data_IF_192868338069
#
_entry.id   IF_192868338069
#
_cell.length_a   1.000
_cell.length_b   1.000
_cell.length_c   1.000
_cell.angle_alpha   90.00
_cell.angle_beta   90.00
_cell.angle_gamma   90.00
#
_symmetry.space_group_name_H-M   'P 1'
#
loop_
_entity.id
_entity.type
_entity.pdbx_description
1 polymer ?
#
# COMPACT_ATOMS: atom_id res chain seq x y z
N UNK A 1 -27.73 -43.79 -30.32
CA UNK A 1 -26.26 -44.19 -31.46
C UNK A 1 -24.85 -43.98 -30.24
N UNK A 2 -24.69 -45.48 -29.82
CA UNK A 2 -23.64 -45.99 -29.42
C UNK A 2 -22.89 -47.02 -29.32
N UNK A 3 -21.32 -46.92 -28.89
CA UNK A 3 -20.47 -48.36 -29.34
C UNK A 3 -19.42 -47.85 -28.13
N UNK A 4 -19.56 -49.01 -26.61
CA UNK A 4 -18.79 -50.37 -26.70
C UNK A 4 -17.83 -50.81 -27.87
N UNK A 5 -17.19 -51.27 -26.71
CA UNK A 5 -16.03 -53.09 -27.41
C UNK A 5 -15.03 -52.83 -26.08
N UNK A 6 -14.69 -53.08 -24.81
CA UNK A 6 -14.10 -54.22 -24.85
C UNK A 6 -12.91 -55.11 -25.29
N UNK A 7 -11.92 -55.16 -24.14
CA UNK A 7 -11.41 -56.52 -24.14
C UNK A 7 -11.19 -56.78 -22.82
N UNK A 8 -11.56 -58.19 -22.81
CA UNK A 8 -11.26 -59.46 -21.19
C UNK A 8 -10.44 -60.25 -21.72
N UNK A 9 -10.03 -60.63 -20.47
CA UNK A 9 -8.73 -61.84 -20.35
C UNK A 9 -7.50 -62.13 -20.63
N UNK A 10 -6.91 -62.55 -20.16
CA UNK A 10 -5.96 -63.52 -19.92
C UNK A 10 -5.46 -63.68 -18.59
N UNK A 11 -5.48 -64.46 -17.52
CA UNK A 11 -5.20 -65.01 -16.16
C UNK A 11 -4.09 -66.07 -16.36
N UNK A 12 -2.82 -66.22 -15.82
CA UNK A 12 -2.40 -66.71 -15.21
C UNK A 12 -0.68 -66.75 -15.11
N UNK A 13 -0.17 -67.89 -13.79
CA UNK A 13 0.81 -67.46 -13.18
C UNK A 13 1.43 -66.32 -12.69
N UNK A 14 1.23 -66.75 -11.33
CA UNK A 14 2.14 -66.57 -9.99
C UNK A 14 1.01 -67.01 -8.87
N UNK A 15 2.34 -68.23 -7.70
CA UNK A 15 1.52 -68.36 -7.06
C UNK A 15 1.23 -67.65 -5.58
N UNK A 16 0.02 -67.91 -4.98
CA UNK A 16 -0.74 -67.00 -3.39
C UNK A 16 0.71 -67.60 -2.26
N UNK A 17 1.64 -67.63 -2.53
CA UNK A 17 2.72 -68.22 -1.40
C UNK A 17 3.73 -66.76 -1.32
N UNK A 18 3.90 -65.88 -2.60
CA UNK A 18 4.90 -64.53 -2.53
C UNK A 18 4.15 -63.31 -2.08
N UNK A 19 2.66 -63.04 -2.09
CA UNK A 19 2.11 -61.88 -1.45
C UNK A 19 2.02 -61.83 -0.01
N UNK A 20 2.48 -62.62 0.48
CA UNK A 20 2.11 -62.74 2.34
C UNK A 20 3.68 -62.45 2.53
N UNK A 21 4.93 -62.87 1.80
CA UNK A 21 6.01 -62.52 2.35
C UNK A 21 6.29 -60.58 2.03
N UNK A 22 6.14 -60.02 0.90
CA UNK A 22 5.77 -58.62 0.50
C UNK A 22 5.26 -58.19 1.64
N UNK A 23 3.85 -58.56 2.18
CA UNK A 23 3.38 -57.56 3.41
C UNK A 23 3.80 -57.43 4.54
N UNK A 24 4.89 -58.42 4.78
CA UNK A 24 4.95 -58.46 6.19
C UNK A 24 6.79 -57.79 6.06
N UNK A 25 7.29 -57.78 4.56
CA UNK A 25 8.65 -56.55 4.75
C UNK A 25 8.07 -55.35 4.63
N UNK A 26 7.04 -55.02 4.33
CA UNK A 26 6.74 -53.16 4.20
C UNK A 26 6.09 -53.04 5.96
N UNK A 27 5.51 -53.82 6.61
CA UNK A 27 5.11 -53.71 7.85
C UNK A 27 6.17 -53.48 8.47
N UNK A 28 7.62 -54.91 8.46
CA UNK A 28 8.68 -54.37 9.22
C UNK A 28 9.49 -52.96 8.72
N UNK A 29 9.21 -52.64 7.53
CA UNK A 29 10.25 -51.40 7.42
C UNK A 29 9.78 -50.34 7.94
N UNK A 30 8.37 -50.21 7.76
CA UNK A 30 7.41 -48.83 8.13
C UNK A 30 7.79 -48.67 9.63
N UNK A 31 7.98 -49.77 10.21
CA UNK A 31 7.95 -50.02 12.22
C UNK A 31 9.88 -49.50 12.42
N UNK A 32 10.89 -49.78 11.50
CA UNK A 32 11.81 -49.96 11.50
C UNK A 32 12.05 -48.08 11.28
N UNK A 33 11.44 -47.70 10.46
CA UNK A 33 11.75 -46.51 10.03
C UNK A 33 10.84 -45.51 11.19
N UNK A 34 9.74 -45.72 11.74
CA UNK A 34 9.52 -44.68 12.89
C UNK A 34 10.06 -44.87 13.94
N UNK A 35 10.52 -46.74 14.47
CA UNK A 35 11.62 -46.22 15.42
C UNK A 35 12.93 -45.41 15.03
N UNK A 36 13.48 -45.39 14.15
CA UNK A 36 14.59 -44.80 13.87
C UNK A 36 14.35 -43.09 13.87
N UNK A 37 13.28 -42.56 13.25
CA UNK A 37 12.63 -41.21 13.66
C UNK A 37 12.67 -41.08 15.32
N UNK A 38 12.02 -42.42 15.69
CA UNK A 38 11.92 -41.78 17.30
C UNK A 38 13.12 -41.69 18.23
N UNK A 39 14.33 -42.42 17.84
CA UNK A 39 15.60 -42.92 18.40
C UNK A 39 16.32 -41.32 17.87
N UNK A 40 16.33 -40.90 16.89
CA UNK A 40 16.78 -39.29 16.11
C UNK A 40 16.49 -38.14 16.81
N UNK A 41 14.92 -38.55 17.13
CA UNK A 41 14.30 -37.13 17.21
C UNK A 41 14.32 -37.24 19.36
N UNK A 42 15.26 -38.32 20.13
CA UNK A 42 14.80 -38.26 21.31
C UNK A 42 16.45 -37.80 21.85
N UNK A 43 17.51 -37.57 21.09
CA UNK A 43 18.68 -37.42 21.17
C UNK A 43 19.47 -35.92 20.58
N UNK A 44 18.83 -34.96 20.48
CA UNK A 44 19.24 -33.42 20.07
C UNK A 44 18.70 -32.40 21.63
N UNK A 45 18.00 -33.26 22.50
CA UNK A 45 17.25 -32.11 23.56
C UNK A 45 17.86 -32.26 24.37
N UNK A 46 19.19 -31.42 25.48
CA UNK A 46 19.91 -30.83 26.19
C UNK A 46 21.35 -31.57 26.14
N UNK A 47 22.17 -30.35 25.65
CA UNK A 47 22.93 -29.80 26.28
C UNK A 47 24.25 -28.92 25.01
N UNK A 48 23.78 -27.60 25.05
CA UNK A 48 24.70 -26.06 24.76
C UNK A 48 24.17 -25.47 25.29
N UNK A 49 24.42 -25.50 27.21
CA UNK A 49 25.27 -24.28 27.47
C UNK A 49 25.51 -22.85 26.75
N UNK A 50 24.94 -21.74 27.18
CA UNK A 50 25.61 -20.29 27.55
C UNK A 50 27.09 -20.37 27.47
N UNK A 51 27.36 -20.04 26.18
CA UNK A 51 28.39 -18.75 26.20
C UNK A 51 28.00 -18.32 24.17
N UNK A 52 28.92 -16.89 24.11
CA UNK A 52 29.25 -16.30 23.42
C UNK A 52 28.26 -15.46 22.29
N UNK A 53 27.47 -14.34 22.51
CA UNK A 53 27.18 -14.17 20.90
C UNK A 53 27.15 -12.54 21.74
N UNK A 54 27.92 -11.91 22.44
CA UNK A 54 27.55 -10.70 22.67
C UNK A 54 28.32 -10.16 21.56
N UNK A 55 27.45 -9.83 20.50
CA UNK A 55 27.85 -8.60 19.11
C UNK A 55 27.37 -7.19 19.98
N UNK A 56 28.78 -6.60 20.75
CA UNK A 56 28.48 -5.05 21.05
C UNK A 56 27.63 -4.51 19.85
N UNK A 57 26.11 -4.13 20.15
CA UNK A 57 25.58 -2.67 19.26
C UNK A 57 26.36 -1.79 20.09
N UNK A 58 27.73 -0.96 19.95
CA UNK A 58 28.52 0.07 19.64
C UNK A 58 26.84 0.91 19.34
N UNK A 59 26.26 1.39 19.73
CA UNK A 59 25.34 2.83 19.99
C UNK A 59 26.30 3.39 20.25
N UNK A 60 26.57 4.26 19.26
CA UNK A 60 27.05 5.65 19.22
C UNK A 60 26.49 6.66 19.06
N UNK A 61 26.46 7.30 20.71
CA UNK A 61 25.69 8.46 21.24
C UNK A 61 26.32 9.33 20.91
N UNK A 62 25.48 9.81 19.29
CA UNK A 62 25.79 10.90 18.99
C UNK A 62 23.97 11.13 18.93
N UNK A 63 24.09 12.44 19.74
CA UNK A 63 22.52 12.91 20.07
C UNK A 63 22.20 13.56 19.09
N UNK A 64 21.67 13.01 18.01
CA UNK A 64 20.77 13.95 17.00
C UNK A 64 19.36 13.62 17.66
N UNK A 65 19.21 15.22 18.23
CA UNK A 65 17.91 15.03 19.20
C UNK A 65 16.68 15.61 17.82
N UNK A 66 16.20 14.84 17.26
CA UNK A 66 15.09 14.76 16.15
C UNK A 66 14.24 14.97 17.67
N UNK A 67 12.94 15.79 17.22
CA UNK A 67 12.18 16.18 17.85
C UNK A 67 11.08 14.54 17.49
N UNK A 68 11.44 13.94 18.93
CA UNK A 68 10.29 12.70 18.88
C UNK A 68 8.89 13.06 19.28
N UNK A 69 8.11 13.63 18.31
CA UNK A 69 6.71 14.31 18.28
C UNK A 69 5.74 12.89 19.28
N UNK A 70 5.81 12.81 20.24
CA UNK A 70 5.26 11.59 21.06
C UNK A 70 4.07 12.45 21.00
N UNK A 71 3.17 12.05 20.55
CA UNK A 71 1.44 11.72 20.98
C UNK A 71 1.20 12.14 22.07
N UNK A 72 0.65 13.22 22.25
CA UNK A 72 -0.11 13.63 23.61
C UNK A 72 -1.50 12.52 23.38
N UNK A 73 -1.11 11.88 24.54
CA UNK A 73 -2.73 11.21 24.50
C UNK A 73 -4.22 11.57 24.24
N UNK A 74 -4.00 13.12 23.89
CA UNK A 74 -5.02 13.31 23.61
C UNK A 74 -5.14 13.98 21.98
N UNK A 75 -4.42 13.42 21.04
CA UNK A 75 -4.26 13.52 19.65
C UNK A 75 -5.02 12.56 19.17
N UNK A 76 -5.15 11.43 19.47
CA UNK A 76 -6.26 10.75 19.02
C UNK A 76 -7.31 10.76 19.69
N UNK A 77 -8.17 12.04 19.07
CA UNK A 77 -9.68 12.56 19.30
C UNK A 77 -10.47 10.89 19.89
N UNK A 78 -11.47 11.00 20.64
CA UNK A 78 -12.51 10.14 20.69
C UNK A 78 -13.45 10.33 19.92
N UNK A 79 -13.05 10.31 18.58
CA UNK A 79 -14.10 9.56 17.52
C UNK A 79 -14.70 8.60 16.82
N UNK A 80 -15.76 8.53 17.71
CA UNK A 80 -16.68 7.70 16.89
C UNK A 80 -16.72 7.59 15.33
N UNK A 81 -15.68 7.07 14.50
CA UNK A 81 -15.88 7.67 12.97
C UNK A 81 -17.03 6.93 12.68
N UNK A 82 -18.14 7.79 12.56
CA UNK A 82 -19.42 7.68 11.94
C UNK A 82 -19.54 8.46 10.53
N UNK A 83 -19.11 7.34 9.35
CA UNK A 83 -19.33 8.68 8.18
C UNK A 83 -20.73 8.40 7.87
N UNK A 84 -21.24 8.37 8.54
CA UNK A 84 -23.04 8.31 7.77
C UNK A 84 -22.97 9.62 6.84
N UNK A 85 -23.18 8.59 5.41
CA UNK A 85 -23.91 9.80 4.04
C UNK A 85 -25.26 10.06 4.59
N UNK A 86 -24.89 11.77 4.64
CA UNK A 86 -26.00 12.36 4.83
C UNK A 86 -27.06 12.02 3.10
N UNK A 87 -28.23 11.51 3.02
CA UNK A 87 -28.49 11.51 1.66
C UNK A 87 -29.12 12.12 1.04
N UNK A 88 -28.14 12.41 -0.33
CA UNK A 88 -28.43 13.28 -1.00
C UNK A 88 -29.59 14.09 -0.93
N UNK A 89 -30.26 14.88 -0.26
CA UNK A 89 -31.05 16.11 -0.75
C UNK A 89 -30.32 16.85 -1.44
N UNK A 90 -30.49 16.98 -2.56
CA UNK A 90 -29.95 17.66 -3.88
C UNK A 90 -30.55 19.40 -2.99
N UNK A 91 -29.47 19.99 -2.65
CA UNK A 91 -29.54 21.33 -2.14
C UNK A 91 -28.99 22.05 -3.82
N UNK A 92 -29.81 23.02 -4.44
CA UNK A 92 -30.12 23.67 -5.34
C UNK A 92 -28.92 24.71 -4.79
N UNK A 93 -28.09 24.72 -4.98
CA UNK A 93 -26.92 25.70 -4.33
C UNK A 93 -26.87 26.76 -5.06
N UNK A 94 -27.03 27.78 -4.98
CA UNK A 94 -27.04 29.00 -6.00
C UNK A 94 -25.85 29.62 -6.03
N UNK A 95 -25.72 29.67 -7.57
CA UNK A 95 -24.67 30.36 -7.72
C UNK A 95 -23.95 31.51 -6.71
N UNK A 96 -22.80 31.03 -5.94
CA UNK A 96 -22.30 32.19 -5.14
C UNK A 96 -21.08 32.60 -6.03
N UNK A 97 -21.23 33.36 -7.01
CA UNK A 97 -20.53 34.20 -7.79
C UNK A 97 -18.80 34.66 -6.48
N UNK A 98 -17.84 34.64 -7.98
CA UNK A 98 -16.55 35.28 -7.76
C UNK A 98 -15.82 35.33 -6.04
N UNK A 99 -15.18 34.37 -5.16
CA UNK A 99 -14.26 34.55 -4.53
C UNK A 99 -12.85 34.04 -5.16
N UNK A 100 -12.60 35.42 -5.26
CA UNK A 100 -11.13 35.79 -6.22
C UNK A 100 -10.15 34.56 -6.12
N UNK A 101 -9.83 34.31 -6.99
CA UNK A 101 -8.32 32.90 -6.89
C UNK A 101 -7.48 33.63 -6.89
N UNK A 102 -6.88 32.99 -5.34
CA UNK A 102 -5.67 33.61 -5.14
C UNK A 102 -4.55 32.21 -5.62
N UNK A 103 -3.60 32.58 -6.49
CA UNK A 103 -2.40 31.97 -7.04
C UNK A 103 -1.57 31.72 -5.78
N UNK A 104 -1.47 30.50 -5.02
CA UNK A 104 -0.71 30.44 -4.01
C UNK A 104 0.79 29.72 -4.70
N UNK A 105 1.72 30.57 -4.10
CA UNK A 105 2.60 30.29 -4.99
C UNK A 105 3.94 29.67 -3.42
N UNK A 106 4.37 28.58 -3.85
CA UNK A 106 5.28 27.97 -3.00
C UNK A 106 6.34 27.51 -3.97
N UNK A 107 7.33 28.90 -3.41
CA UNK A 107 8.71 28.57 -3.32
C UNK A 107 9.61 27.45 -2.81
N UNK A 108 9.62 26.32 -3.42
CA UNK A 108 10.51 25.12 -2.93
C UNK A 108 12.13 25.52 -3.15
N UNK A 109 12.57 26.45 -2.46
CA UNK A 109 13.69 26.98 -1.92
C UNK A 109 13.68 25.94 -0.52
N UNK A 110 15.02 24.99 -0.54
CA UNK A 110 15.65 25.02 0.98
C UNK A 110 15.99 26.01 1.52
N UNK A 111 15.20 26.93 2.34
CA UNK A 111 15.88 26.85 3.97
C UNK A 111 15.53 27.30 5.02
N UNK A 112 16.24 27.00 6.35
CA UNK A 112 15.97 27.34 7.69
C UNK A 112 14.66 27.18 8.20
N UNK A 113 14.95 26.33 9.20
CA UNK A 113 13.54 25.79 10.57
C UNK A 113 13.26 27.06 10.81
N UNK A 114 12.12 27.81 10.81
CA UNK A 114 11.12 28.54 11.46
C UNK A 114 9.57 28.68 10.79
N UNK A 115 9.23 28.37 9.55
CA UNK A 115 8.60 28.42 8.56
C UNK A 115 7.52 27.00 8.70
N UNK A 116 7.97 25.88 9.53
CA UNK A 116 7.11 24.69 10.15
C UNK A 116 5.94 24.61 10.71
N UNK A 117 5.32 25.63 11.70
CA UNK A 117 4.41 25.75 11.81
C UNK A 117 2.70 26.03 11.07
N UNK A 118 3.04 25.60 10.02
CA UNK A 118 1.88 25.38 8.86
C UNK A 118 2.12 24.85 7.80
N UNK A 119 2.06 24.00 8.26
CA UNK A 119 2.69 22.50 7.43
C UNK A 119 1.20 22.11 6.75
N UNK A 120 0.56 23.06 6.17
CA UNK A 120 -0.69 22.82 5.50
C UNK A 120 -0.50 23.31 4.31
N UNK A 121 -0.67 22.78 3.56
CA UNK A 121 -0.80 22.99 1.84
C UNK A 121 -2.69 23.83 2.21
N UNK A 122 -3.31 24.55 1.82
CA UNK A 122 -4.74 24.68 1.71
C UNK A 122 -5.48 24.00 1.06
N UNK A 123 -5.26 22.65 0.68
CA UNK A 123 -5.97 22.06 0.18
C UNK A 123 -7.16 21.91 0.53
N UNK A 124 -8.75 22.21 0.30
CA UNK A 124 -9.91 22.23 1.69
C UNK A 124 -10.42 21.25 0.22
N UNK A 125 -10.44 20.16 0.62
CA UNK A 125 -11.32 18.81 0.37
C UNK A 125 -12.75 19.22 -0.52
N UNK A 126 -13.18 20.07 0.11
CA UNK A 126 -14.80 20.17 0.05
C UNK A 126 -15.36 21.41 -1.21
N UNK A 127 -14.18 22.13 -1.08
CA UNK A 127 -14.17 23.71 -1.33
C UNK A 127 -14.54 23.63 -3.33
N UNK A 128 -14.20 22.56 -4.13
CA UNK A 128 -14.08 22.15 -4.97
C UNK A 128 -15.30 21.55 -5.93
N UNK A 129 -15.74 22.21 -6.53
CA UNK A 129 -16.78 21.71 -7.43
C UNK A 129 -16.87 20.26 -8.15
N UNK A 130 -16.94 18.90 -7.77
CA UNK A 130 -16.89 17.95 -8.78
C UNK A 130 -16.84 17.80 -10.02
N UNK A 131 -16.10 17.67 -11.41
CA UNK A 131 -16.40 17.67 -12.34
C UNK A 131 -17.63 16.32 -12.55
N UNK A 132 -18.49 16.49 -13.31
CA UNK A 132 -19.55 15.43 -14.09
C UNK A 132 -19.14 14.62 -14.75
N UNK A 133 -17.89 14.59 -14.97
CA UNK A 133 -17.50 13.26 -15.87
C UNK A 133 -16.38 12.97 -14.97
N UNK A 134 -15.52 13.29 -14.36
CA UNK A 134 -14.39 12.33 -13.41
C UNK A 134 -15.10 13.06 -11.99
N UNK A 135 -16.28 12.52 -11.28
CA UNK A 135 -16.71 13.02 -10.08
C UNK A 135 -15.48 12.40 -8.82
N UNK A 136 -15.15 13.14 -7.60
CA UNK A 136 -14.68 12.75 -6.46
C UNK A 136 -15.36 11.51 -6.08
N UNK A 137 -14.31 10.83 -6.01
CA UNK A 137 -14.67 9.08 -5.29
C UNK A 137 -14.66 9.23 -3.73
N UNK A 138 -13.65 9.73 -3.37
CA UNK A 138 -13.48 9.89 -1.63
C UNK A 138 -14.44 11.14 -0.46
N UNK A 139 -15.25 10.97 -0.16
CA UNK A 139 -16.04 11.51 0.83
C UNK A 139 -14.72 12.25 1.84
N UNK A 140 -15.56 13.47 2.22
CA UNK A 140 -14.67 14.23 2.88
C UNK A 140 -13.64 13.61 4.64
N UNK A 141 -14.98 12.65 4.95
CA UNK A 141 -14.52 12.08 5.96
C UNK A 141 -13.58 11.05 5.70
N UNK A 142 -14.21 10.00 4.58
CA UNK A 142 -13.37 8.85 4.31
C UNK A 142 -11.89 9.90 4.11
N UNK A 143 -11.47 10.65 3.82
CA UNK A 143 -10.35 11.29 3.33
C UNK A 143 -9.54 11.77 4.29
N UNK A 144 -9.86 12.17 5.25
CA UNK A 144 -9.49 12.61 6.59
C UNK A 144 -9.21 10.99 7.25
N UNK A 145 -9.78 9.89 6.90
CA UNK A 145 -9.49 8.85 7.89
C UNK A 145 -8.05 8.29 6.87
N UNK A 146 -7.99 8.66 5.68
CA UNK A 146 -6.78 8.14 5.01
C UNK A 146 -5.81 9.14 5.16
N UNK A 147 -5.81 10.32 5.56
CA UNK A 147 -5.11 11.10 6.09
C UNK A 147 -4.25 10.76 7.38
N UNK A 148 -5.25 10.34 8.13
CA UNK A 148 -5.16 9.69 9.93
C UNK A 148 -3.95 8.49 9.64
N UNK A 149 -4.74 7.46 8.63
CA UNK A 149 -3.93 6.42 8.75
C UNK A 149 -2.57 6.35 8.23
N UNK A 150 -2.25 7.09 7.13
CA UNK A 150 -1.27 7.47 6.68
C UNK A 150 -0.30 8.05 7.91
N UNK A 151 -0.36 9.47 8.51
CA UNK A 151 0.14 10.18 9.26
C UNK A 151 0.24 9.19 10.82
N UNK A 152 -0.50 8.06 11.07
CA UNK A 152 -0.24 6.74 12.04
C UNK A 152 1.09 5.88 11.48
N UNK A 153 1.19 5.34 10.66
CA UNK A 153 2.03 4.48 9.42
C UNK A 153 3.14 5.35 9.15
N UNK A 154 3.38 6.70 9.23
CA UNK A 154 4.35 7.41 8.47
C UNK A 154 5.30 7.04 10.70
N UNK A 155 4.61 8.18 11.22
CA UNK A 155 5.28 7.94 12.66
C UNK A 155 5.54 6.19 12.65
N UNK A 156 4.85 5.53 12.63
CA UNK A 156 5.43 4.09 13.13
C UNK A 156 6.69 3.69 12.67
N UNK A 157 6.80 3.86 10.88
CA UNK A 157 7.99 3.67 10.19
C UNK A 157 9.11 4.87 10.64
N UNK A 158 9.24 6.01 11.37
CA UNK A 158 9.87 6.77 11.40
C UNK A 158 10.54 6.16 12.86
N UNK A 159 9.60 5.52 13.77
CA UNK A 159 10.29 5.38 15.14
C UNK A 159 11.07 4.10 14.99
N UNK A 160 10.64 2.84 13.72
CA UNK A 160 11.29 1.80 14.07
C UNK A 160 12.53 1.99 12.50
N UNK A 161 12.77 3.42 12.07
CA UNK A 161 13.55 3.61 11.08
C UNK A 161 13.45 2.47 9.52
N UNK A 162 12.15 2.72 9.09
CA UNK A 162 11.64 1.69 8.09
C UNK A 162 11.40 2.99 7.12
N UNK A 163 12.27 2.41 5.90
CA UNK A 163 12.18 3.13 4.68
C UNK A 163 10.98 2.92 3.65
N UNK A 164 10.04 3.74 3.84
CA UNK A 164 8.70 3.44 2.41
C UNK A 164 8.97 4.94 1.54
N UNK A 165 7.97 4.71 0.44
CA UNK A 165 7.30 5.65 -0.57
C UNK A 165 6.52 5.60 -0.50
N UNK A 166 6.11 7.06 -1.32
CA UNK A 166 4.47 6.89 -1.88
C UNK A 166 4.86 6.36 -3.69
N UNK A 167 3.72 5.80 -4.45
CA UNK A 167 4.08 5.26 -5.47
C UNK A 167 2.58 5.52 -6.19
N UNK A 168 2.90 5.10 -7.66
CA UNK A 168 1.90 5.28 -8.49
C UNK A 168 0.66 6.36 -8.86
N UNK A 169 -0.34 5.44 -8.15
CA UNK A 169 -1.76 6.87 -8.08
C UNK A 169 -1.43 8.19 -7.03
N UNK A 170 -0.95 7.78 -5.71
CA UNK A 170 -0.52 8.23 -5.03
C UNK A 170 0.49 8.98 -5.08
N UNK A 171 1.19 9.13 -5.41
CA UNK A 171 2.45 9.50 -6.03
C UNK A 171 1.94 10.44 -7.25
N UNK A 172 1.23 10.33 -8.46
CA UNK A 172 0.70 11.30 -8.94
C UNK A 172 -0.38 11.78 -8.38
N UNK A 173 -1.01 11.92 -7.55
CA UNK A 173 -1.82 12.79 -6.32
C UNK A 173 -1.05 13.99 -6.12
N UNK A 174 0.26 13.12 -5.54
CA UNK A 174 1.22 14.61 -4.70
C UNK A 174 1.66 15.06 -6.03
N UNK A 175 2.10 14.97 -7.06
CA UNK A 175 2.68 15.38 -8.19
C UNK A 175 1.78 16.36 -8.59
N UNK A 176 0.44 16.10 -8.89
CA UNK A 176 -0.72 16.48 -10.12
C UNK A 176 -1.34 17.89 -8.95
N UNK A 177 -1.43 17.40 -7.84
CA UNK A 177 -2.84 17.84 -7.02
C UNK A 177 -2.35 18.13 -5.53
N UNK A 178 -1.05 17.61 -5.40
CA UNK A 178 -0.59 17.81 -3.78
C UNK A 178 -1.25 17.24 -2.77
N UNK A 179 -2.55 16.08 -3.42
CA UNK A 179 -3.13 15.59 -2.18
C UNK A 179 -3.90 14.11 -3.44
N UNK A 180 -4.90 13.46 -2.41
CA UNK A 180 -5.38 12.40 -3.59
C UNK A 180 -5.77 13.12 -5.41
N UNK A 181 -5.35 11.83 -6.19
CA UNK A 181 -6.43 12.11 -7.29
C UNK A 181 -8.04 12.18 -7.02
N UNK A 182 -8.81 13.68 -7.57
CA UNK A 182 -9.70 13.45 -7.38
C UNK A 182 -10.72 12.19 -7.22
N UNK A 183 -10.86 11.92 -8.26
CA UNK A 183 -11.50 10.37 -8.97
C UNK A 183 -10.28 8.47 -8.67
N UNK A 184 -9.34 9.11 -7.81
CA UNK A 184 -8.62 8.06 -7.13
C UNK A 184 -9.40 7.35 -5.67
N UNK A 185 -9.38 6.49 -5.18
CA UNK A 185 -10.05 5.92 -4.18
C UNK A 185 -9.44 4.94 -3.25
N UNK A 186 -8.27 4.75 -3.23
CA UNK A 186 -7.53 4.17 -2.37
C UNK A 186 -5.88 5.27 -2.37
N UNK A 187 -4.94 4.66 -1.91
CA UNK A 187 -3.10 4.71 -1.41
C UNK A 187 -2.03 3.82 -1.46
N UNK A 188 -1.50 3.77 -2.32
CA UNK A 188 -0.07 2.72 -2.65
C UNK A 188 0.95 3.56 -1.88
N UNK A 189 1.50 2.15 -1.16
CA UNK A 189 2.95 2.49 0.00
C UNK A 189 3.88 1.61 -1.01
N UNK A 190 4.66 1.99 -1.02
CA UNK A 190 6.32 1.00 -1.43
C UNK A 190 7.35 0.56 -0.63
N UNK A 191 8.00 -0.32 -0.34
CA UNK A 191 9.01 -0.60 1.15
C UNK A 191 9.61 -1.99 0.57
N UNK A 192 10.66 -2.02 0.63
CA UNK A 192 12.15 -3.37 0.66
C UNK A 192 11.52 -4.27 1.26
N UNK A 193 11.59 -5.50 0.39
CA UNK A 193 10.94 -6.76 1.01
C UNK A 193 11.77 -7.25 2.03
N UNK A 194 13.05 -6.45 2.28
CA UNK A 194 13.90 -6.77 3.39
C UNK A 194 13.79 -6.40 4.63
N UNK A 195 12.69 -5.36 4.75
CA UNK A 195 11.85 -4.71 5.73
C UNK A 195 10.43 -5.20 6.34
N UNK A 196 10.39 -6.05 5.31
CA UNK A 196 8.85 -6.96 5.64
C UNK A 196 9.05 -7.69 7.38
N UNK A 197 9.69 -8.46 7.55
CA UNK A 197 9.65 -8.84 9.02
C UNK A 197 9.87 -7.56 9.64
N UNK A 198 10.71 -6.51 9.81
CA UNK A 198 11.27 -5.70 11.29
C UNK A 198 10.01 -5.13 11.51
N UNK A 199 8.83 -4.66 9.93
CA UNK A 199 7.33 -3.86 9.85
C UNK A 199 6.54 -4.89 10.54
N UNK A 200 6.60 -6.01 10.29
CA UNK A 200 5.63 -7.37 11.18
C UNK A 200 6.03 -6.63 13.02
N UNK A 201 6.89 -6.87 13.12
CA UNK A 201 7.67 -6.57 14.82
C UNK A 201 7.41 -5.03 15.40
N UNK A 202 7.41 -4.46 14.29
CA UNK A 202 6.87 -3.19 14.86
C UNK A 202 4.91 -2.98 15.17
N UNK A 203 4.52 -3.41 14.29
CA UNK A 203 3.12 -3.57 14.13
C UNK A 203 2.89 -4.29 15.40
N UNK A 204 3.28 -5.22 15.33
CA UNK A 204 2.77 -6.15 16.71
C UNK A 204 3.13 -5.52 17.88
N UNK A 205 4.37 -4.31 17.84
CA UNK A 205 4.72 -4.22 19.07
C UNK A 205 3.75 -3.12 19.84
N UNK A 206 3.31 -2.09 18.36
CA UNK A 206 2.45 -1.21 19.08
C UNK A 206 0.78 -1.60 19.12
N UNK A 207 0.42 -2.78 19.49
CA UNK A 207 -1.06 -3.59 19.30
C UNK A 207 -0.80 -4.23 20.36
N UNK A 208 -1.70 -4.15 21.88
CA UNK A 208 -2.78 -4.01 21.74
C UNK A 208 -3.74 -3.42 22.67
N UNK A 209 -3.95 -2.14 23.01
CA UNK A 209 -4.51 -1.66 24.22
C UNK A 209 -5.30 -0.19 23.88
N UNK A 210 -5.51 0.27 22.22
CA UNK A 210 -5.84 1.26 21.52
C UNK A 210 -7.62 0.44 20.75
N UNK A 211 -8.51 1.24 20.67
CA UNK A 211 -9.33 0.26 20.04
C UNK A 211 -9.61 0.89 18.24
N UNK A 212 -8.28 2.36 18.27
CA UNK A 212 -7.92 2.43 16.59
C UNK A 212 -6.14 2.10 16.83
N UNK A 213 -6.22 0.90 16.77
CA UNK A 213 -4.52 0.10 16.23
C UNK A 213 -5.02 -0.11 14.53
N UNK A 214 -3.67 -0.04 13.98
CA UNK A 214 -3.99 -0.53 12.40
C UNK A 214 -3.73 -1.60 12.57
N UNK A 215 -4.63 -2.41 11.61
CA UNK A 215 -5.11 -4.39 11.23
C UNK A 215 -4.10 -4.03 9.99
N UNK A 216 -3.30 -4.98 9.91
CA UNK A 216 -2.37 -5.59 8.20
C UNK A 216 -3.31 -6.75 8.37
N UNK A 217 -3.88 -6.94 6.80
CA UNK A 217 -4.17 -8.02 5.96
C UNK A 217 -3.38 -8.09 5.00
N UNK A 218 -2.89 -9.43 4.61
CA UNK A 218 -2.13 -10.23 3.80
C UNK A 218 -3.21 -10.31 2.59
N UNK A 219 -3.19 -9.87 1.53
CA UNK A 219 -3.79 -10.67 0.09
C UNK A 219 -3.45 -11.69 0.02
N UNK A 220 -3.77 -13.02 0.41
CA UNK A 220 -3.55 -14.06 0.21
C UNK A 220 -4.04 -15.27 -0.87
N UNK A 221 -5.58 -14.34 -1.28
CA UNK A 221 -6.23 -14.39 -2.51
C UNK A 221 -5.95 -14.38 -4.12
N UNK A 222 -4.81 -13.25 -4.07
CA UNK A 222 -4.14 -12.61 -5.47
C UNK A 222 -3.72 -13.50 -5.76
N UNK A 223 -2.96 -13.91 -6.77
CA UNK A 223 -2.07 -14.62 -7.55
C UNK A 223 -0.38 -14.32 -6.62
N UNK A 224 0.24 -15.63 -6.52
CA UNK A 224 1.47 -15.05 -5.80
C UNK A 224 2.30 -14.07 -6.78
N UNK A 225 2.02 -13.99 -7.87
CA UNK A 225 3.00 -12.87 -8.45
C UNK A 225 2.20 -11.16 -7.60
N UNK A 226 1.20 -11.19 -7.45
CA UNK A 226 0.58 -9.77 -6.77
C UNK A 226 0.35 -9.98 -5.36
N UNK A 227 1.21 -10.18 -4.29
CA UNK A 227 1.62 -10.11 -3.28
C UNK A 227 1.68 -8.30 -2.40
N UNK A 228 0.37 -8.26 -1.80
CA UNK A 228 0.78 -7.04 -1.09
C UNK A 228 -0.39 -6.86 0.07
N UNK A 229 0.05 -5.77 1.17
CA UNK A 229 -1.01 -5.47 2.17
C UNK A 229 -2.01 -4.61 2.12
N UNK A 230 -2.89 -4.95 2.58
CA UNK A 230 -3.84 -3.65 2.93
C UNK A 230 -3.74 -3.25 4.89
N UNK A 231 -3.18 -1.93 5.03
CA UNK A 231 -3.63 -1.57 6.54
C UNK A 231 -4.63 -0.92 6.44
N UNK A 232 -4.88 -0.64 7.19
CA UNK A 232 -6.47 0.49 7.69
C UNK A 232 -6.41 0.48 9.55
N UNK A 233 -7.39 0.72 9.77
CA UNK A 233 -8.19 0.89 11.15
C UNK A 233 -9.07 -0.35 11.67
N UNK A 234 -9.05 -0.80 12.71
CA UNK A 234 -10.12 -1.69 13.23
C UNK A 234 -11.20 -1.31 12.88
N UNK A 235 -11.35 -0.24 13.06
CA UNK A 235 -12.87 0.59 13.03
C UNK A 235 -13.63 1.00 11.93
N UNK A 236 -12.86 1.21 11.23
CA UNK A 236 -13.13 1.03 9.66
C UNK A 236 -13.95 0.63 9.17
N UNK A 237 -15.44 0.99 8.68
CA UNK A 237 -16.48 0.47 7.87
C UNK A 237 -15.89 -0.60 6.62
N UNK A 238 -16.52 -1.69 6.95
CA UNK A 238 -16.73 -2.84 5.98
C UNK A 238 -17.82 -2.23 4.96
N UNK A 239 -17.06 -2.46 3.67
CA UNK A 239 -17.85 -1.88 2.13
C UNK A 239 -18.04 -3.32 1.01
N UNK A 240 -17.29 -4.53 1.56
CA UNK A 240 -16.94 -5.57 0.06
C UNK A 240 -17.42 -6.47 1.08
N UNK A 241 -17.09 -7.94 0.67
CA UNK A 241 -17.64 -9.33 1.37
C UNK A 241 -15.88 -9.41 1.24
N UNK A 242 -14.92 -8.75 1.15
CA UNK A 242 -13.35 -9.32 1.70
C UNK A 242 -13.13 -8.57 3.01
N UNK A 243 -12.34 -9.28 4.04
CA UNK A 243 -11.56 -9.55 5.38
C UNK A 243 -11.26 -8.21 5.17
N UNK A 244 -11.03 -7.50 4.93
CA UNK A 244 -10.35 -5.40 4.73
C UNK A 244 -11.70 -4.93 5.10
N UNK A 245 -11.00 -3.38 5.87
CA UNK A 245 -12.17 -2.39 6.09
C UNK A 245 -11.49 -1.30 5.02
N UNK A 246 -12.28 -0.52 4.82
CA UNK A 246 -12.31 0.77 3.83
C UNK A 246 -12.71 2.42 4.85
N UNK A 247 -11.26 3.41 4.60
CA UNK A 247 -10.78 3.27 3.73
C UNK A 247 -9.40 2.27 4.17
N UNK A 248 -8.71 1.95 3.30
CA UNK A 248 -6.88 1.46 3.55
C UNK A 248 -6.04 1.71 2.92
N UNK A 249 -5.12 1.08 2.63
CA UNK A 249 -3.97 1.77 2.43
C UNK A 249 -3.34 0.66 1.94
N UNK A 250 -3.09 0.50 0.37
CA UNK A 250 -2.22 -0.65 -0.24
C UNK A 250 -0.86 -0.41 0.18
N UNK A 251 0.24 -1.87 0.79
CA UNK A 251 1.55 -1.92 0.70
C UNK A 251 2.15 -2.72 0.16
N UNK A 252 3.11 -1.97 -0.84
CA UNK A 252 3.75 -3.50 -2.03
C UNK A 252 5.01 -3.56 -1.54
N UNK A 253 5.73 -4.48 -2.09
CA UNK A 253 6.81 -4.55 -1.44
C UNK A 253 7.69 -4.58 -3.08
N UNK A 254 9.17 -4.17 -3.08
CA UNK A 254 9.92 -4.69 -3.87
C UNK A 254 11.36 -5.17 -3.20
N UNK A 255 12.03 -5.79 -4.65
CA UNK A 255 13.22 -6.47 -4.79
C UNK A 255 14.32 -5.34 -5.48
N UNK A 256 15.59 -5.59 -4.65
CA UNK A 256 16.58 -4.39 -5.33
C UNK A 256 17.61 -5.51 -6.37
N UNK A 257 18.52 -4.87 -6.83
CA UNK A 257 19.88 -5.51 -7.37
C UNK A 257 20.29 -4.05 -7.10
N UNK A 258 22.37 -3.81 -7.74
CA UNK A 258 23.21 -2.97 -7.26
C UNK A 258 22.17 -1.42 -7.96
N UNK A 259 21.24 -1.64 -9.05
CA UNK A 259 21.33 -0.34 -9.25
C UNK A 259 19.65 -0.36 -9.96
N UNK A 260 18.58 -1.18 -9.83
CA UNK A 260 17.58 -1.09 -10.62
C UNK A 260 16.43 -2.10 -8.72
N UNK A 261 15.53 -1.56 -8.31
CA UNK A 261 14.31 -2.06 -8.13
C UNK A 261 13.08 -2.49 -8.87
N UNK A 262 12.48 -3.62 -8.62
CA UNK A 262 11.23 -3.45 -8.70
C UNK A 262 10.28 -4.35 -7.73
N UNK A 263 8.92 -4.37 -8.20
CA UNK A 263 7.35 -4.84 -7.26
C UNK A 263 7.66 -6.72 -6.92
N UNK A 264 7.61 -7.02 -5.97
CA UNK A 264 7.46 -8.32 -5.82
C UNK A 264 6.97 -8.94 -6.95
N UNK A 265 7.38 -9.96 -7.33
CA UNK A 265 6.83 -10.54 -8.74
C UNK A 265 6.85 -9.85 -9.93
N UNK A 266 7.24 -8.34 -10.28
CA UNK A 266 6.70 -7.92 -11.34
C UNK A 266 8.07 -7.38 -12.05
N UNK A 267 8.99 -8.56 -12.14
CA UNK A 267 10.71 -7.78 -12.69
C UNK A 267 10.56 -7.68 -14.09
N UNK A 268 9.55 -8.86 -15.14
CA UNK A 268 9.08 -8.79 -16.50
C UNK A 268 8.47 -7.65 -16.68
N UNK A 269 7.81 -6.87 -15.68
CA UNK A 269 6.77 -5.81 -16.11
C UNK A 269 7.44 -4.51 -16.49
N UNK A 270 8.23 -4.11 -14.89
CA UNK A 270 8.73 -2.83 -14.46
C UNK A 270 10.05 -3.05 -13.79
N UNK A 271 11.13 -2.31 -14.20
CA UNK A 271 12.44 -2.27 -13.35
C UNK A 271 12.55 -1.05 -13.35
N UNK A 272 12.94 -0.28 -12.36
CA UNK A 272 12.90 1.02 -11.73
C UNK A 272 14.45 1.54 -11.56
N UNK A 273 15.40 2.64 -12.15
CA UNK A 273 16.36 2.95 -11.58
C UNK A 273 16.38 3.23 -10.07
N UNK A 274 17.39 3.16 -9.68
CA UNK A 274 17.47 3.52 -8.43
C UNK A 274 17.82 4.87 -8.37
N UNK A 275 18.62 5.45 -9.70
CA UNK A 275 19.05 6.83 -9.19
C UNK A 275 17.66 8.01 -9.54
N UNK A 276 16.53 7.24 -9.99
CA UNK A 276 15.11 7.94 -10.24
C UNK A 276 14.62 8.50 -8.95
N UNK A 277 14.89 6.87 -8.06
CA UNK A 277 14.07 6.88 -6.53
C UNK A 277 15.12 7.38 -5.45
N UNK A 278 16.09 7.06 -5.25
CA UNK A 278 17.15 7.55 -4.33
C UNK A 278 18.09 8.96 -4.47
N UNK A 279 18.20 9.61 -3.50
CA UNK A 279 17.31 9.81 -2.14
C UNK A 279 15.86 10.07 -1.96
N UNK A 280 15.23 9.76 -0.72
CA UNK A 280 13.92 9.86 -1.21
C UNK A 280 13.85 11.22 -0.89
N UNK A 281 12.87 12.39 -1.76
CA UNK A 281 12.65 13.87 -0.92
C UNK A 281 11.00 13.45 -0.12
N UNK A 282 11.21 14.08 0.40
CA UNK A 282 9.21 14.76 1.04
C UNK A 282 8.62 15.40 0.01
N UNK A 283 7.25 15.30 -0.23
CA UNK A 283 6.50 16.03 -1.17
C UNK A 283 5.27 16.09 -0.40
N UNK A 284 4.75 17.04 -0.63
CA UNK A 284 3.44 17.22 -0.33
C UNK A 284 2.11 16.31 -0.34
N UNK A 285 1.51 16.03 0.28
CA UNK A 285 -0.19 15.11 0.10
C UNK A 285 -0.69 15.32 1.17
N UNK A 286 -1.93 16.24 0.84
CA UNK A 286 -2.98 16.82 1.89
C UNK A 286 -1.89 17.46 2.79
N UNK A 287 -2.72 16.76 4.08
CA UNK A 287 -1.87 17.62 5.55
C UNK A 287 -0.34 17.03 6.18
N UNK A 288 0.11 16.31 4.92
CA UNK A 288 1.37 15.41 5.20
C UNK A 288 2.53 16.02 4.02
N UNK A 289 3.71 15.63 4.54
CA UNK A 289 4.99 15.71 3.91
C UNK A 289 5.48 14.52 3.80
N UNK A 290 4.98 13.32 2.40
CA UNK A 290 5.86 11.86 2.68
C UNK A 290 7.09 11.70 1.78
N UNK A 291 7.68 10.62 2.05
CA UNK A 291 9.11 10.24 1.23
C UNK A 291 8.68 9.88 -0.33
N UNK A 292 9.31 10.18 -1.17
CA UNK A 292 8.90 9.98 -2.44
C UNK A 292 9.61 9.69 -3.38
N UNK A 293 10.11 8.93 -4.19
CA UNK A 293 11.11 8.99 -5.25
C UNK A 293 11.98 10.11 -5.51
N UNK A 294 12.82 10.30 -5.91
CA UNK A 294 13.97 11.36 -6.31
C UNK A 294 13.78 12.30 -7.42
N UNK A 295 13.10 11.40 -8.23
CA UNK A 295 12.55 12.01 -9.93
C UNK A 295 10.90 11.25 -9.64
N UNK A 296 10.26 11.78 -9.41
CA UNK A 296 8.46 11.60 -9.78
C UNK A 296 8.51 11.13 -11.29
N UNK A 297 9.11 12.24 -12.07
CA UNK A 297 8.99 12.09 -13.27
C UNK A 297 9.34 10.38 -14.34
N UNK A 298 10.72 10.68 -14.01
CA UNK A 298 11.63 8.90 -14.38
C UNK A 298 10.97 7.95 -13.50
N UNK A 299 10.09 8.01 -12.83
CA UNK A 299 9.25 6.85 -11.79
C UNK A 299 8.34 6.83 -12.88
N UNK A 300 7.46 7.86 -13.34
CA UNK A 300 6.18 7.22 -14.11
C UNK A 300 6.56 7.08 -15.28
N UNK A 301 7.68 7.17 -15.92
CA UNK A 301 8.34 6.85 -17.24
C UNK A 301 8.67 5.62 -17.21
N UNK A 302 9.11 4.98 -16.22
CA UNK A 302 9.96 3.51 -16.23
C UNK A 302 8.48 2.49 -15.84
N UNK A 303 7.24 3.21 -15.52
CA UNK A 303 6.31 2.49 -14.99
C UNK A 303 5.16 2.54 -16.35
N UNK A 304 5.92 3.20 -17.62
CA UNK A 304 5.11 3.10 -19.48
C UNK A 304 3.87 3.83 -18.72
N UNK A 305 4.19 4.97 -17.78
CA UNK A 305 3.00 6.06 -17.72
C UNK A 305 3.31 7.10 -18.62
N UNK A 306 3.37 7.23 -19.91
CA UNK A 306 4.25 8.48 -20.43
C UNK A 306 3.27 9.87 -20.89
N UNK A 307 1.96 9.50 -20.83
CA UNK A 307 1.13 10.97 -21.03
C UNK A 307 0.59 11.32 -19.50
N UNK A 308 0.96 10.65 -18.22
CA UNK A 308 0.70 10.92 -16.95
C UNK A 308 0.64 12.57 -16.41
N UNK A 309 1.08 13.33 -17.41
CA UNK A 309 0.75 14.84 -16.88
C UNK A 309 -0.63 15.39 -17.96
N UNK A 310 -1.08 14.86 -18.90
CA UNK A 310 -1.73 15.53 -19.59
C UNK A 310 -2.59 14.75 -19.47
N UNK A 311 -2.89 13.19 -19.79
CA UNK A 311 -3.96 12.55 -19.72
C UNK A 311 -4.97 12.29 -18.20
N UNK A 312 -5.63 12.64 -17.89
CA UNK A 312 -6.11 11.81 -16.80
C UNK A 312 -7.09 10.63 -16.82
N UNK A 313 -6.77 9.53 -16.04
CA UNK A 313 -6.79 8.61 -16.23
C UNK A 313 -8.04 8.21 -15.20
N UNK A 314 -9.01 7.78 -15.19
CA UNK A 314 -10.29 7.25 -14.20
C UNK A 314 -10.12 5.61 -14.37
N UNK A 315 -9.58 4.77 -13.49
CA UNK A 315 -9.25 3.27 -13.85
C UNK A 315 -10.85 2.87 -13.50
N UNK A 316 -11.17 1.43 -14.18
CA UNK A 316 -12.11 1.37 -13.92
C UNK A 316 -12.58 -0.23 -12.64
N UNK A 317 -11.87 0.14 -11.76
CA UNK A 317 -11.97 -0.61 -10.17
C UNK A 317 -12.11 0.20 -9.00
N UNK A 318 -12.77 0.44 -8.39
CA UNK A 318 -13.50 0.80 -6.99
C UNK A 318 -13.20 0.41 -6.20
N UNK A 319 -11.61 0.34 -5.17
CA UNK A 319 -11.28 0.05 -4.10
C UNK A 319 -12.06 -0.45 -2.84
N UNK A 320 -12.99 1.05 -2.96
CA UNK A 320 -13.92 1.01 -1.47
C UNK A 320 -15.06 -0.06 -2.08
N UNK A 321 -15.22 -0.43 -3.16
CA UNK A 321 -16.46 -1.85 -2.92
C UNK A 321 -16.09 -2.93 -3.28
N UNK A 322 -14.60 -2.97 -3.82
CA UNK A 322 -13.48 -4.08 -4.48
C UNK A 322 -14.64 -4.76 -5.85
N UNK A 323 -14.69 -3.81 -6.65
CA UNK A 323 -15.32 -4.12 -8.02
C UNK A 323 -15.61 -3.38 -8.66
N UNK A 324 -15.53 -3.61 -9.87
CA UNK A 324 -16.00 -2.77 -11.39
C UNK A 324 -16.83 -1.55 -11.21
N UNK A 325 -16.65 -0.09 -11.51
CA UNK A 325 -16.74 1.11 -11.66
C UNK A 325 -18.08 0.85 -12.49
N UNK A 326 -18.55 0.34 -13.48
CA UNK A 326 -19.57 -0.15 -14.29
C UNK A 326 -21.00 -0.19 -13.68
N UNK A 327 -20.45 -0.63 -12.19
CA UNK A 327 -21.80 -1.31 -11.39
C UNK A 327 -22.04 -0.63 -10.42
N UNK A 328 -21.41 0.78 -10.10
CA UNK A 328 -21.91 1.98 -9.44
C UNK A 328 -22.76 3.17 -9.88
N UNK A 329 -21.77 3.35 -11.09
CA UNK A 329 -22.20 4.77 -11.67
C UNK A 329 -23.19 4.58 -13.26
N UNK A 330 -23.44 2.95 -13.72
CA UNK A 330 -24.24 3.08 -14.57
C UNK A 330 -24.36 4.05 -15.79
N UNK A 331 -22.55 4.56 -16.68
CA UNK A 331 -22.49 5.15 -17.44
C UNK A 331 -21.24 4.88 -17.67
N UNK A 332 -21.01 4.89 -19.19
CA UNK A 332 -19.59 5.06 -19.81
C UNK A 332 -18.90 5.81 -19.29
N UNK A 333 -18.12 5.68 -17.93
CA UNK A 333 -17.22 7.01 -17.71
C UNK A 333 -15.82 6.95 -18.85
N UNK A 334 -16.04 7.28 -19.21
CA UNK A 334 -14.74 8.22 -20.19
C UNK A 334 -13.24 7.95 -19.16
N UNK A 335 -12.67 6.68 -19.72
CA UNK A 335 -11.39 6.24 -18.77
C UNK A 335 -10.38 7.53 -19.00
N UNK A 336 -10.33 7.99 -20.44
CA UNK A 336 -9.64 9.17 -20.44
C UNK A 336 -9.71 10.69 -21.13
N UNK A 337 -9.10 11.16 -20.34
CA UNK A 337 -9.68 12.75 -21.04
C UNK A 337 -8.41 13.57 -20.93
N UNK A 338 -8.22 14.67 -21.37
CA UNK A 338 -7.21 15.62 -21.17
C UNK A 338 -7.68 16.50 -19.53
N UNK A 339 -6.50 16.44 -19.39
CA UNK A 339 -6.18 16.89 -17.47
C UNK A 339 -6.97 18.82 -17.68
N UNK A 340 -6.53 19.44 -19.01
CA UNK A 340 -7.02 20.90 -18.83
C UNK A 340 -8.10 21.01 -18.23
N UNK A 341 -9.23 19.99 -19.15
CA UNK A 341 -10.57 20.06 -18.85
C UNK A 341 -10.93 20.02 -17.27
N UNK A 342 -10.16 19.76 -16.60
CA UNK A 342 -10.70 18.98 -15.34
C UNK A 342 -10.23 20.29 -14.44
N UNK A 343 -9.07 21.09 -14.49
CA UNK A 343 -8.64 22.83 -14.27
C UNK A 343 -9.63 23.63 -13.46
N UNK A 344 -10.50 23.24 -14.22
CA UNK A 344 -11.64 24.45 -13.89
C UNK A 344 -12.74 23.79 -12.31
N UNK A 345 -12.32 22.40 -12.23
CA UNK A 345 -13.13 21.49 -11.27
C UNK A 345 -12.17 21.51 -9.79
N UNK A 346 -10.82 21.11 -10.46
CA UNK A 346 -10.06 20.58 -9.09
C UNK A 346 -8.94 21.47 -9.67
N UNK A 347 -8.15 21.47 -8.47
CA UNK A 347 -6.55 22.25 -8.37
C UNK A 347 -5.26 21.48 -9.01
N UNK A 348 -4.95 22.03 -9.87
CA UNK A 348 -3.64 21.21 -10.51
C UNK A 348 -2.35 22.33 -10.19
N UNK A 349 -0.95 21.47 -9.82
CA UNK A 349 -0.13 22.03 -9.66
C UNK A 349 0.61 22.18 -10.85
N UNK A 350 0.99 23.57 -10.80
CA UNK A 350 1.84 24.51 -12.26
C UNK A 350 2.79 24.83 -11.57
N UNK A 351 4.12 23.91 -12.28
CA UNK A 351 5.79 23.98 -12.06
C UNK A 351 6.08 25.16 -13.20
N UNK A 352 7.41 26.04 -12.84
CA UNK A 352 7.68 26.85 -13.30
C UNK A 352 8.67 26.12 -14.19
N UNK A 353 9.14 26.54 -15.68
CA UNK A 353 10.21 25.93 -16.20
C UNK A 353 11.19 26.36 -15.73
N UNK A 354 11.79 27.85 -14.49
CA UNK A 354 12.75 28.13 -14.59
C UNK A 354 13.42 27.12 -13.81
N UNK A 355 13.33 26.17 -12.90
CA UNK A 355 13.99 25.09 -11.85
C UNK A 355 14.15 24.01 -12.68
N UNK A 356 14.89 23.27 -13.13
CA UNK A 356 15.03 22.42 -13.71
C UNK A 356 14.95 21.03 -12.38
N UNK A 357 15.34 21.48 -11.63
CA UNK A 357 15.34 21.03 -10.07
C UNK A 357 13.45 20.81 -9.43
N UNK A 358 12.66 21.60 -10.14
CA UNK A 358 11.47 21.38 -9.78
C UNK A 358 10.67 20.09 -10.65
N UNK A 359 11.27 19.78 -11.74
CA UNK A 359 10.53 18.78 -12.62
C UNK A 359 11.55 17.23 -11.91
N UNK A 360 12.47 17.04 -11.68
CA UNK A 360 13.02 16.29 -10.66
C UNK A 360 12.24 16.50 -9.67
#
# INVERSE_FOLDING_TARGET
>A
MTPCFYFYSLSSLFSTSHIRSFCVSFLLLSIVLTFINFLTTTTSVNKLTTNEYKTELNLSTTTISLPILLLDSKDVYHNRFNCYERTNRQRLYRKKTNKTRSNITMELNQPNITLFERNTIPYDYDIWQSAPTMPRLVSKCEHNLMMQLLKRFDQLTKKYSLEYMIIDGTLLGSWRHHDLIPWDDDIDLMMSVRLKHLLIIAIESESPSSPYYIEFHRRWDAPKAFEYYKFYFSTSPHFSEHPWRYPFVDLIFYHENETHIWQENMQHVATISKQSIFPLQLRPFGSLWLPSPRSPHDYFLSVSWTTYDDECYNGPWSHKYERTKDMDYGYESKSIMNCYELKEFYPFVERSLINQEERL
#
